data_IF_870907016372
#
_entry.id   IF_870907016372
#
_cell.length_a   1.000
_cell.length_b   1.000
_cell.length_c   1.000
_cell.angle_alpha   90.00
_cell.angle_beta   90.00
_cell.angle_gamma   90.00
#
_symmetry.space_group_name_H-M   'P 1'
#
loop_
_entity.id
_entity.type
_entity.pdbx_description
1 polymer ?
#
# COMPACT_ATOMS: atom_id res chain seq x y z
N UNK A 1 19.71 8.49 -14.19
CA UNK A 1 17.98 8.92 -14.57
C UNK A 1 17.59 7.80 -15.16
N UNK A 2 16.70 7.10 -14.41
CA UNK A 2 15.49 5.82 -14.37
C UNK A 2 14.68 5.95 -15.41
N UNK A 3 15.07 5.37 -16.40
CA UNK A 3 14.05 5.87 -17.92
C UNK A 3 13.12 3.97 -17.52
N UNK A 4 12.18 4.03 -17.36
CA UNK A 4 11.31 2.98 -17.31
C UNK A 4 10.55 2.71 -19.02
N UNK A 5 10.94 1.35 -19.33
CA UNK A 5 10.10 1.22 -21.00
C UNK A 5 8.86 1.25 -21.21
N UNK A 6 8.65 2.32 -22.29
CA UNK A 6 7.13 2.94 -22.72
C UNK A 6 5.75 1.69 -22.71
N UNK A 7 5.49 0.94 -22.02
CA UNK A 7 4.69 0.44 -21.91
C UNK A 7 3.51 0.01 -20.77
N UNK A 8 4.76 0.68 -19.83
CA UNK A 8 4.45 1.29 -18.02
C UNK A 8 4.00 2.56 -17.69
N UNK A 9 3.14 2.94 -17.42
CA UNK A 9 2.93 4.18 -17.09
C UNK A 9 3.08 4.05 -15.63
N UNK A 10 4.55 4.33 -14.85
CA UNK A 10 4.16 4.29 -13.00
C UNK A 10 3.14 5.50 -13.07
N UNK A 11 2.52 4.95 -12.19
CA UNK A 11 1.37 6.35 -11.89
C UNK A 11 1.95 6.35 -10.34
N UNK A 12 2.60 7.38 -9.71
CA UNK A 12 2.76 7.39 -8.51
C UNK A 12 1.75 7.73 -7.34
N UNK A 13 1.59 6.41 -6.72
CA UNK A 13 0.80 6.30 -5.94
C UNK A 13 0.54 7.01 -4.55
N UNK A 14 1.79 7.22 -3.91
CA UNK A 14 2.20 7.89 -2.77
C UNK A 14 3.38 8.37 -2.89
N UNK A 15 3.71 9.30 -1.65
CA UNK A 15 5.14 9.91 -1.27
C UNK A 15 5.05 9.82 0.06
N UNK A 16 6.01 10.00 0.92
CA UNK A 16 6.43 9.88 2.20
C UNK A 16 8.13 10.93 2.20
N UNK A 17 8.15 11.73 3.17
CA UNK A 17 9.26 11.97 3.35
C UNK A 17 9.87 12.12 4.88
N UNK A 18 11.15 11.84 5.40
CA UNK A 18 11.30 11.92 6.79
C UNK A 18 12.04 12.87 7.15
N UNK A 19 13.00 13.47 5.74
CA UNK A 19 13.62 14.55 5.87
C UNK A 19 13.84 15.20 4.53
N UNK A 20 14.24 16.78 4.29
CA UNK A 20 14.42 16.80 3.07
C UNK A 20 14.97 16.18 1.59
N UNK A 21 15.81 15.34 2.14
CA UNK A 21 16.67 14.71 1.49
C UNK A 21 16.56 13.12 1.57
N UNK A 22 15.72 12.48 2.61
CA UNK A 22 15.32 11.30 2.53
C UNK A 22 13.95 10.90 2.70
N UNK A 23 13.54 10.58 1.86
CA UNK A 23 11.92 10.27 1.51
C UNK A 23 11.77 9.24 0.39
N UNK A 24 11.12 8.45 0.39
CA UNK A 24 10.24 7.52 -0.01
C UNK A 24 8.97 7.67 -1.73
N UNK A 25 8.92 7.00 -2.61
CA UNK A 25 7.43 7.06 -3.14
C UNK A 25 7.47 5.49 -3.95
N UNK A 26 6.13 5.53 -4.05
CA UNK A 26 5.42 4.06 -4.40
C UNK A 26 4.76 4.41 -5.38
N UNK A 27 5.49 3.48 -6.43
CA UNK A 27 4.46 4.07 -8.10
C UNK A 27 3.81 2.43 -7.99
N UNK A 28 2.38 2.71 -8.36
CA UNK A 28 1.75 1.66 -8.57
C UNK A 28 1.36 1.47 -11.01
N UNK A 29 2.48 0.22 -10.82
CA UNK A 29 2.11 0.04 -12.33
C UNK A 29 0.70 -0.65 -12.82
N UNK A 30 -0.25 0.66 -13.43
CA UNK A 30 -0.83 0.06 -14.08
C UNK A 30 -0.83 -0.58 -15.32
N UNK A 31 -1.61 -0.95 -15.98
CA UNK A 31 -1.79 -1.65 -17.74
C UNK A 31 -2.52 -0.79 -17.81
N UNK A 32 -2.22 0.79 -18.14
CA UNK A 32 -2.97 1.74 -19.21
C UNK A 32 -3.18 1.47 -20.54
N UNK A 33 -4.04 0.58 -21.14
CA UNK A 33 -4.72 0.41 -22.20
C UNK A 33 -5.50 -0.97 -21.96
N UNK A 34 -6.31 -0.87 -23.22
CA UNK A 34 -7.49 -2.26 -23.37
C UNK A 34 -6.51 -3.59 -23.95
N UNK A 35 -5.16 -3.41 -23.60
CA UNK A 35 -4.25 -4.56 -23.51
C UNK A 35 -4.10 -4.70 -21.83
N UNK A 36 -5.05 -5.39 -21.47
CA UNK A 36 -4.98 -6.47 -20.53
C UNK A 36 -3.63 -7.73 -20.88
N UNK A 37 -2.71 -7.76 -20.37
CA UNK A 37 -1.20 -8.36 -20.61
C UNK A 37 -2.18 -9.56 -19.76
N UNK A 38 -2.14 -10.90 -20.50
CA UNK A 38 -2.71 -11.85 -19.88
C UNK A 38 -1.35 -12.50 -18.88
N UNK A 39 -1.52 -12.57 -17.45
CA UNK A 39 -0.51 -13.05 -16.62
C UNK A 39 0.41 -12.10 -15.76
N UNK A 40 0.00 -10.27 -16.09
CA UNK A 40 1.26 -9.73 -15.58
C UNK A 40 -0.09 -8.89 -14.11
N UNK A 41 0.46 -9.27 -13.44
CA UNK A 41 0.13 -8.63 -11.60
C UNK A 41 0.60 -7.34 -11.72
N UNK A 42 -0.13 -6.25 -11.27
CA UNK A 42 0.15 -4.98 -10.52
C UNK A 42 1.20 -5.33 -9.57
N UNK A 43 2.45 -4.58 -10.19
CA UNK A 43 3.26 -4.64 -9.32
C UNK A 43 3.48 -3.15 -8.63
N UNK A 44 4.03 -3.31 -7.57
CA UNK A 44 3.96 -1.85 -6.57
C UNK A 44 5.75 -1.90 -6.16
N UNK A 45 6.24 -0.49 -6.46
CA UNK A 45 7.86 -0.41 -6.40
C UNK A 45 7.51 0.72 -5.39
N UNK A 46 8.37 0.11 -5.15
CA UNK A 46 8.99 1.49 -3.66
C UNK A 46 10.65 2.18 -4.39
N UNK A 47 10.76 3.62 -4.23
CA UNK A 47 11.41 4.53 -4.49
C UNK A 47 11.94 4.98 -3.44
N UNK A 48 13.37 4.88 -3.19
CA UNK A 48 13.79 5.86 -2.03
C UNK A 48 14.89 6.68 -2.36
N UNK A 49 14.59 7.93 -1.72
CA UNK A 49 15.34 9.29 -2.22
C UNK A 49 16.77 9.45 -1.46
N UNK A 50 17.85 9.46 -1.57
CA UNK A 50 18.72 9.80 -0.82
C UNK A 50 19.15 11.41 -0.68
N UNK A 51 18.32 12.22 -1.22
CA UNK A 51 18.73 13.81 -1.35
C UNK A 51 19.47 13.86 -2.53
N UNK A 52 19.79 13.08 -3.30
CA UNK A 52 20.11 12.89 -4.78
C UNK A 52 19.34 12.76 -5.94
N UNK A 53 19.15 11.26 -5.94
CA UNK A 53 18.77 10.54 -6.51
C UNK A 53 17.75 9.89 -6.00
N UNK A 54 16.54 8.95 -7.10
CA UNK A 54 15.31 8.01 -6.72
C UNK A 54 16.00 7.16 -6.97
N UNK A 55 16.26 5.82 -6.24
CA UNK A 55 16.73 4.18 -6.56
C UNK A 55 15.41 3.69 -6.33
N UNK A 56 15.47 2.29 -6.71
CA UNK A 56 14.54 1.28 -6.47
C UNK A 56 15.52 0.87 -5.17
N UNK A 57 13.88 0.37 -4.00
CA UNK A 57 14.43 -0.24 -2.71
C UNK A 57 15.46 -1.10 -3.09
N UNK A 58 16.47 -1.94 -2.23
CA UNK A 58 17.20 -3.24 -2.90
C UNK A 58 15.92 -4.47 -2.22
N UNK A 59 15.74 -5.68 -2.84
CA UNK A 59 14.70 -6.12 -3.05
C UNK A 59 13.36 -6.40 -3.34
N UNK A 60 13.64 -5.14 -4.17
CA UNK A 60 12.53 -4.90 -5.52
C UNK A 60 11.29 -4.70 -5.36
N UNK A 61 10.89 -5.36 -4.16
CA UNK A 61 9.22 -5.63 -3.99
C UNK A 61 8.45 -5.39 -2.74
N UNK A 62 7.77 -5.02 -2.17
CA UNK A 62 6.59 -5.51 -1.37
C UNK A 62 6.54 -6.87 -1.83
N UNK A 63 6.69 -7.72 -0.94
CA UNK A 63 6.19 -8.63 -1.02
C UNK A 63 4.49 -8.59 -0.54
N UNK A 64 3.77 -8.94 -1.46
CA UNK A 64 2.36 -8.64 -1.52
C UNK A 64 1.43 -9.75 -1.13
N UNK A 65 0.57 -10.13 -0.70
CA UNK A 65 -0.20 -11.59 -0.51
C UNK A 65 -0.03 -12.31 -1.95
N UNK A 66 -0.35 -11.39 -2.79
CA UNK A 66 -1.01 -11.52 -4.11
C UNK A 66 -1.31 -10.51 -4.79
N UNK A 67 -0.93 -10.88 -6.62
CA UNK A 67 -1.05 -10.06 -7.56
C UNK A 67 -2.13 -9.05 -7.04
N UNK A 68 -3.14 -9.15 -6.51
CA UNK A 68 -4.11 -8.47 -6.25
C UNK A 68 -4.39 -7.44 -5.68
N UNK A 69 -3.16 -7.26 -5.53
CA UNK A 69 -3.19 -5.33 -4.13
C UNK A 69 -2.27 -5.02 -4.77
N UNK A 70 -2.60 -3.96 -4.50
CA UNK A 70 -1.04 -3.03 -4.76
C UNK A 70 -1.00 -1.54 -3.18
N UNK A 71 0.34 -1.20 -2.91
CA UNK A 71 0.31 -0.13 -2.23
C UNK A 71 -0.75 0.97 -2.36
N UNK A 72 -1.75 1.43 -1.89
CA UNK A 72 -1.68 2.65 -1.98
C UNK A 72 -1.42 4.15 -1.64
N UNK A 73 -1.19 3.96 0.12
CA UNK A 73 -0.58 4.64 0.79
C UNK A 73 0.50 4.32 1.26
N UNK A 74 1.50 5.21 1.65
CA UNK A 74 2.92 4.88 2.22
C UNK A 74 3.01 6.04 3.66
N UNK A 75 3.30 5.53 4.74
CA UNK A 75 3.90 6.65 5.76
C UNK A 75 4.79 5.85 6.46
N UNK A 76 6.60 6.75 6.21
CA UNK A 76 7.44 6.67 6.50
C UNK A 76 7.97 7.34 7.99
N UNK A 77 8.51 7.15 8.40
CA UNK A 77 9.15 7.47 9.82
C UNK A 77 10.44 8.00 10.19
N UNK A 78 11.79 6.18 9.66
CA UNK A 78 12.23 6.43 9.22
C UNK A 78 13.03 5.32 8.29
N UNK A 79 14.21 5.61 8.02
CA UNK A 79 14.70 4.51 6.79
C UNK A 79 14.12 3.22 6.78
N UNK A 80 13.74 2.69 7.94
CA UNK A 80 13.93 1.13 8.56
C UNK A 80 12.56 1.27 9.48
N UNK A 81 11.55 2.24 9.42
CA UNK A 81 10.35 2.12 9.87
C UNK A 81 9.36 2.62 9.23
N UNK A 82 8.28 1.82 8.98
CA UNK A 82 6.72 2.64 8.11
C UNK A 82 5.93 1.50 7.55
N UNK A 83 5.04 2.28 7.30
CA UNK A 83 3.86 1.83 7.29
C UNK A 83 3.09 2.15 5.33
N UNK A 84 2.55 0.94 5.43
CA UNK A 84 1.22 1.09 3.91
C UNK A 84 0.18 0.20 3.79
N UNK A 85 -0.62 0.96 3.42
CA UNK A 85 -1.79 0.15 2.81
C UNK A 85 -2.02 -0.22 1.60
N UNK A 86 -2.21 -1.41 1.58
CA UNK A 86 -2.81 -3.03 0.42
C UNK A 86 -4.26 -2.39 0.45
N UNK A 87 -4.68 -1.95 -0.67
CA UNK A 87 -5.72 -1.98 -1.76
C UNK A 87 -5.37 -2.75 -2.84
N UNK A 88 -7.06 -3.58 -3.35
CA UNK A 88 -7.46 -4.63 -4.03
C UNK A 88 -6.92 -3.37 -5.31
N UNK A 89 -6.30 -4.26 -6.30
CA UNK A 89 -5.91 -3.45 -7.56
C UNK A 89 -6.97 -3.51 -8.71
N UNK A 90 -7.30 -2.62 -8.82
CA UNK A 90 -8.45 -2.43 -9.60
C UNK A 90 -7.78 -3.38 -11.31
N UNK A 91 -7.85 -4.44 -11.74
CA UNK A 91 -7.82 -5.07 -13.01
C UNK A 91 -8.74 -4.72 -13.86
N UNK A 92 -8.73 -3.87 -15.05
CA UNK A 92 -9.35 -3.73 -15.83
C UNK A 92 -10.12 -5.31 -16.11
N UNK A 93 -11.05 -5.66 -16.36
CA UNK A 93 -11.93 -7.18 -17.45
C UNK A 93 -11.57 -7.80 -16.48
N UNK A 94 -11.20 -8.07 -15.39
CA UNK A 94 -11.38 -9.72 -14.64
C UNK A 94 -12.46 -9.58 -14.22
N UNK A 95 -13.60 -10.89 -14.55
CA UNK A 95 -14.31 -11.51 -13.92
C UNK A 95 -14.34 -11.70 -12.09
N UNK A 96 -14.11 -10.40 -11.51
CA UNK A 96 -14.98 -10.70 -9.90
C UNK A 96 -14.82 -11.75 -9.04
N UNK A 97 -13.79 -12.77 -9.37
CA UNK A 97 -13.39 -13.69 -8.00
C UNK A 97 -12.43 -12.77 -7.34
N UNK A 98 -12.56 -11.84 -6.87
CA UNK A 98 -12.34 -10.99 -5.54
C UNK A 98 -12.14 -12.37 -4.39
N UNK A 99 -10.76 -12.62 -4.07
CA UNK A 99 -11.09 -13.47 -3.17
C UNK A 99 -11.80 -12.41 -1.60
N UNK A 100 -12.25 -13.11 -0.90
CA UNK A 100 -12.44 -11.98 0.12
C UNK A 100 -11.65 -11.68 1.46
N UNK A 101 -10.45 -11.02 0.80
CA UNK A 101 -9.03 -10.61 1.16
C UNK A 101 -9.44 -9.29 1.83
N UNK A 102 -9.11 -9.32 3.17
CA UNK A 102 -9.08 -8.05 3.93
C UNK A 102 -8.17 -6.85 3.07
N UNK A 103 -8.84 -5.54 3.23
CA UNK A 103 -7.31 -4.73 3.07
C UNK A 103 -6.38 -4.93 3.98
N UNK A 104 -5.20 -5.03 3.76
CA UNK A 104 -3.85 -5.27 4.61
C UNK A 104 -3.06 -4.11 4.80
N UNK A 105 -2.41 -4.04 5.70
CA UNK A 105 -1.59 -2.97 6.68
C UNK A 105 0.02 -3.78 6.00
N UNK A 106 0.97 -3.03 5.63
CA UNK A 106 2.12 -3.35 5.79
C UNK A 106 2.93 -2.68 6.73
N UNK A 107 4.20 -3.30 7.43
CA UNK A 107 4.86 -2.26 8.21
C UNK A 107 6.44 -2.96 7.64
N UNK A 108 7.22 -1.97 7.58
CA UNK A 108 8.41 -2.00 7.24
C UNK A 108 9.60 -2.19 8.49
N UNK A 109 9.84 -3.54 9.03
CA UNK A 109 10.91 -3.23 10.31
C UNK A 109 12.37 -3.78 9.94
N UNK A 110 13.30 -2.71 9.85
CA UNK A 110 14.82 -2.97 9.39
C UNK A 110 14.81 -2.72 8.03
N UNK A 111 14.04 -2.67 7.07
CA UNK A 111 14.27 -2.56 6.26
C UNK A 111 13.56 -3.67 5.09
N UNK A 112 12.51 -4.41 5.92
CA UNK A 112 11.78 -5.42 5.46
C UNK A 112 10.29 -5.32 5.72
N UNK A 113 9.88 -5.27 4.83
CA UNK A 113 8.36 -5.08 4.59
C UNK A 113 7.38 -6.62 4.62
N UNK A 114 6.50 -6.34 5.65
CA UNK A 114 5.98 -7.46 6.02
C UNK A 114 4.46 -6.72 6.25
N UNK A 115 3.68 -7.92 5.95
CA UNK A 115 1.87 -8.05 6.27
C UNK A 115 1.44 -8.08 7.70
N UNK A 116 1.08 -6.73 8.57
CA UNK A 116 0.27 -7.09 9.46
C UNK A 116 -1.34 -7.18 9.30
N UNK A 117 -1.21 -8.15 10.78
CA UNK A 117 -2.68 -8.96 10.97
C UNK A 117 -3.37 -7.39 11.42
N UNK A 118 -4.77 -7.50 10.88
CA UNK A 118 -5.84 -6.34 11.00
C UNK A 118 -7.15 -6.48 11.38
N UNK A 119 -8.37 -5.63 11.90
CA UNK A 119 -9.30 -6.50 11.65
C UNK A 119 -9.85 -6.99 10.99
N UNK A 120 -10.77 -7.97 10.12
CA UNK A 120 -10.98 -8.42 9.59
C UNK A 120 -12.10 -7.52 8.70
N UNK A 121 -12.30 -7.48 7.15
CA UNK A 121 -13.15 -7.04 6.52
C UNK A 121 -13.50 -5.17 6.57
N UNK A 122 -12.30 -4.39 6.86
CA UNK A 122 -11.96 -3.36 6.65
C UNK A 122 -11.34 -2.95 5.20
N UNK A 123 -11.61 -2.31 4.67
CA UNK A 123 -10.63 -1.52 3.73
C UNK A 123 -10.39 -0.33 4.40
N UNK A 124 -8.85 -0.30 4.54
CA UNK A 124 -8.14 1.01 4.81
C UNK A 124 -8.27 2.39 3.56
N UNK A 125 -7.81 3.09 4.39
CA UNK A 125 -7.97 4.60 3.39
C UNK A 125 -7.06 5.61 3.87
N UNK A 126 -6.63 5.46 4.71
CA UNK A 126 -5.62 6.52 5.17
C UNK A 126 -4.65 5.84 6.75
N UNK A 127 -3.72 6.07 6.66
CA UNK A 127 -2.94 5.57 7.92
C UNK A 127 -1.67 6.71 8.57
N UNK A 128 -1.87 6.66 9.68
CA UNK A 128 -1.05 7.60 10.51
C UNK A 128 -0.11 7.44 11.47
N UNK A 129 1.02 7.37 11.60
CA UNK A 129 1.62 6.75 12.92
C UNK A 129 2.74 8.09 13.47
N UNK A 130 2.37 8.11 14.41
CA UNK A 130 2.80 8.89 15.27
C UNK A 130 4.32 8.49 16.05
N UNK A 131 4.39 7.22 16.49
CA UNK A 131 5.43 6.17 16.86
C UNK A 131 5.76 5.03 16.49
N UNK A 132 6.19 4.30 16.45
CA UNK A 132 6.43 3.04 15.60
C UNK A 132 5.51 1.96 16.32
N UNK A 133 4.98 2.41 17.80
CA UNK A 133 3.75 1.63 18.10
C UNK A 133 2.57 2.18 18.25
N UNK A 134 2.58 3.29 18.19
CA UNK A 134 1.38 4.41 18.32
C UNK A 134 0.90 5.10 16.69
N UNK A 135 -0.24 5.17 16.68
CA UNK A 135 -1.04 5.34 15.21
C UNK A 135 -2.08 4.99 15.09
N UNK A 136 -2.94 5.98 14.14
CA UNK A 136 -4.29 5.86 13.89
C UNK A 136 -4.41 5.35 12.33
N UNK A 137 -5.45 4.74 11.72
CA UNK A 137 -5.76 4.68 10.64
C UNK A 137 -7.73 4.74 10.58
N UNK A 138 -7.88 5.25 9.06
CA UNK A 138 -8.98 5.08 9.14
C UNK A 138 -9.24 3.87 7.86
N UNK A 139 -11.14 3.63 8.25
CA UNK A 139 -11.11 2.90 7.20
C UNK A 139 -12.54 2.78 6.66
N UNK A 140 -13.04 2.20 5.68
CA UNK A 140 -14.79 1.87 5.77
C UNK A 140 -14.52 0.33 5.68
N UNK A 141 -15.99 -0.18 6.29
CA UNK A 141 -16.32 -1.78 5.97
C UNK A 141 -16.40 -2.17 4.28
N UNK A 142 -15.67 -3.32 4.30
CA UNK A 142 -15.14 -3.70 2.89
C UNK A 142 -16.69 -4.56 2.34
N UNK A 143 -17.19 -4.50 1.44
CA UNK A 143 -17.84 -5.31 1.04
C UNK A 143 -17.39 -6.71 0.24
N UNK A 144 -18.30 -7.79 0.04
CA UNK A 144 -17.70 -8.93 -0.10
C UNK A 144 -16.68 -8.99 -1.01
N UNK A 145 -17.08 -8.46 -1.95
CA UNK A 145 -15.22 -8.22 -3.29
C UNK A 145 -14.16 -7.63 -2.41
N UNK A 146 -14.31 -7.49 -1.06
CA UNK A 146 -13.00 -6.03 -0.79
C UNK A 146 -13.19 -4.72 -0.92
N UNK A 147 -13.53 -4.25 -1.85
CA UNK A 147 -13.77 -2.70 -2.00
C UNK A 147 -14.37 -2.44 -0.42
N UNK A 148 -14.40 -0.67 -0.58
CA UNK A 148 -14.90 -0.34 0.55
C UNK A 148 -16.31 0.00 0.10
N UNK A 149 -17.51 -0.04 1.25
CA UNK A 149 -18.59 -0.07 1.43
C UNK A 149 -19.03 1.60 1.39
N UNK A 150 -19.31 1.98 0.56
CA UNK A 150 -19.20 3.79 1.19
C UNK A 150 -20.60 3.86 1.48
N UNK A 151 -21.50 3.29 1.64
CA UNK A 151 -22.95 3.23 2.59
C UNK A 151 -22.24 3.00 4.01
N UNK A 152 -21.52 2.58 4.53
CA UNK A 152 -21.33 2.24 5.76
C UNK A 152 -20.52 3.32 6.37
N UNK A 153 -20.53 3.26 7.86
CA UNK A 153 -19.84 4.81 8.46
C UNK A 153 -17.82 4.41 8.29
N UNK A 154 -17.50 5.79 8.37
CA UNK A 154 -16.49 5.25 8.84
C UNK A 154 -15.69 4.71 9.83
N UNK A 155 -14.94 3.98 9.93
CA UNK A 155 -14.08 3.02 11.09
C UNK A 155 -12.71 3.85 11.83
N UNK A 156 -12.65 4.03 11.98
CA UNK A 156 -11.82 4.68 13.23
C UNK A 156 -10.94 3.49 13.59
N UNK A 157 -9.14 3.42 13.50
CA UNK A 157 -8.37 2.23 14.15
C UNK A 157 -7.70 2.80 14.96
N UNK A 158 -7.18 2.26 15.66
CA UNK A 158 -5.86 2.79 16.60
C UNK A 158 -5.10 1.63 16.70
N UNK A 159 -3.62 1.73 16.42
CA UNK A 159 -2.40 0.47 16.68
C UNK A 159 -1.99 1.10 18.46
N UNK A 160 -2.24 -0.11 18.78
CA UNK A 160 -1.44 0.16 20.34
C UNK A 160 -0.92 -1.19 20.55
N UNK A 161 0.40 -1.50 21.44
CA UNK A 161 0.84 -2.37 21.80
C UNK A 161 1.10 -3.91 20.76
N UNK A 162 1.16 -3.28 19.41
CA UNK A 162 1.59 -4.41 18.69
C UNK A 162 0.20 -4.08 17.99
N UNK A 163 -0.74 -4.09 17.71
CA UNK A 163 -1.80 -4.73 17.31
C UNK A 163 -2.94 -3.42 17.11
N UNK A 164 -3.84 -3.82 15.75
CA UNK A 164 -4.88 -2.99 15.25
C UNK A 164 -6.06 -3.04 15.75
N UNK A 165 -6.69 -2.03 16.59
CA UNK A 165 -8.36 -2.24 17.25
C UNK A 165 -8.82 -1.40 16.66
N UNK A 166 -10.42 -1.83 16.85
CA UNK A 166 -11.29 -0.61 15.83
C UNK A 166 -11.59 0.52 16.81
N UNK A 167 -11.78 1.45 16.88
CA UNK A 167 -11.89 2.46 18.24
C UNK A 167 -13.44 3.17 17.61
N UNK A 168 -14.58 3.15 18.29
CA UNK A 168 -15.58 3.75 18.21
C UNK A 168 -16.75 3.63 17.01
#
# INVERSE_FOLDING_TARGET
GYTLSGQDHPVFADLSFTAPGDGWAVTAAFALGNESLPGRAPTSTVLHYDGTQWTPLPGGAISLPSAAYSVAHLVMRTAHDGWGILAPAVLPNQSRNYTKEPGYLLHDRNGTWQVVQTPPGIAFTTIAMHTATDGWALGIHATPNGAADVNQPIVLLQYQAGTWQIVG
#
